data_IF_713911971829
#
_entry.id   IF_713911971829
#
_cell.length_a   1.000
_cell.length_b   1.000
_cell.length_c   1.000
_cell.angle_alpha   90.00
_cell.angle_beta   90.00
_cell.angle_gamma   90.00
#
_symmetry.space_group_name_H-M   'P 1'
#
loop_
_entity.id
_entity.type
_entity.pdbx_description
1 polymer ?
#
# COMPACT_ATOMS: atom_id res chain seq x y z
N UNK A 1 6.59 24.32 -18.95
CA UNK A 1 7.29 25.10 -17.84
C UNK A 1 7.13 25.12 -17.66
N UNK A 2 6.41 25.05 -17.71
CA UNK A 2 7.03 25.03 -16.71
C UNK A 2 7.31 24.78 -16.47
N UNK A 3 6.83 24.24 -17.58
CA UNK A 3 7.39 24.83 -16.84
C UNK A 3 7.62 25.02 -16.95
N UNK A 4 7.48 24.97 -16.96
CA UNK A 4 7.60 25.57 -16.45
C UNK A 4 7.77 25.13 -15.83
N UNK A 5 8.43 24.74 -16.59
CA UNK A 5 8.06 24.99 -15.29
C UNK A 5 8.46 24.73 -15.26
N UNK A 6 8.49 24.58 -15.31
CA UNK A 6 8.59 24.03 -14.46
C UNK A 6 8.99 24.16 -14.27
N UNK A 7 8.88 22.86 -14.84
CA UNK A 7 9.17 23.33 -13.89
C UNK A 7 9.96 22.72 -13.42
N UNK A 8 9.35 22.45 -13.83
CA UNK A 8 10.40 22.14 -12.97
C UNK A 8 10.32 21.37 -12.86
N UNK A 9 10.14 20.82 -12.83
CA UNK A 9 11.06 20.81 -12.07
C UNK A 9 10.99 20.33 -11.99
N UNK A 10 11.10 20.01 -12.02
CA UNK A 10 11.27 19.77 -11.87
C UNK A 10 11.25 19.62 -11.75
N UNK A 11 11.62 19.43 -11.89
CA UNK A 11 11.95 18.88 -11.80
C UNK A 11 12.01 18.35 -11.82
N UNK A 12 12.06 17.92 -11.62
CA UNK A 12 12.12 18.09 -12.09
C UNK A 12 12.34 17.31 -12.02
N UNK A 13 12.81 17.73 -11.91
CA UNK A 13 12.11 17.46 -11.90
C UNK A 13 11.89 15.73 -12.31
N UNK A 14 12.62 15.59 -11.57
CA UNK A 14 12.09 14.17 -12.22
C UNK A 14 10.52 14.12 -12.52
N UNK A 15 10.43 14.32 -13.23
CA UNK A 15 8.75 13.95 -13.78
C UNK A 15 8.39 12.19 -13.97
N UNK A 16 7.93 12.00 -13.31
CA UNK A 16 7.41 10.15 -13.49
C UNK A 16 5.85 10.44 -13.84
N UNK A 17 5.98 10.14 -15.48
CA UNK A 17 4.36 9.85 -16.04
C UNK A 17 3.53 8.98 -15.55
N UNK A 18 2.50 9.21 -15.39
CA UNK A 18 1.44 7.90 -14.69
C UNK A 18 1.05 7.14 -15.84
N UNK A 19 1.29 5.73 -15.38
CA UNK A 19 1.24 4.62 -16.54
C UNK A 19 -0.18 4.20 -15.80
N UNK A 20 -1.21 3.82 -17.33
CA UNK A 20 -2.33 3.25 -17.18
C UNK A 20 -2.21 1.62 -17.50
N UNK A 21 -2.86 0.74 -16.79
CA UNK A 21 -2.64 -0.72 -16.84
C UNK A 21 -3.55 -1.12 -18.27
N UNK A 22 -3.13 -2.17 -18.69
CA UNK A 22 -3.28 -2.73 -19.92
C UNK A 22 -3.07 -4.26 -20.36
N UNK A 23 -3.26 -4.80 -21.65
CA UNK A 23 -2.60 -5.87 -21.64
C UNK A 23 -1.70 -6.39 -21.23
N UNK A 24 -0.50 -5.88 -21.52
CA UNK A 24 1.14 -6.11 -21.25
C UNK A 24 1.13 -6.02 -19.69
N UNK A 25 0.39 -5.33 -18.94
CA UNK A 25 0.54 -4.96 -17.56
C UNK A 25 -0.79 -4.51 -16.78
N UNK A 26 -1.45 -5.77 -16.50
CA UNK A 26 -2.55 -5.67 -16.30
C UNK A 26 -3.12 -5.98 -14.36
N UNK A 27 -4.16 -4.48 -14.20
CA UNK A 27 -4.15 -4.69 -12.82
C UNK A 27 -5.34 -4.81 -12.34
N UNK A 28 -5.87 -5.97 -11.80
CA UNK A 28 -7.04 -6.27 -11.15
C UNK A 28 -7.40 -6.14 -10.01
N UNK A 29 -8.27 -5.33 -9.06
CA UNK A 29 -8.75 -5.39 -7.92
C UNK A 29 -10.27 -5.58 -7.29
N UNK A 30 -10.29 -6.52 -6.90
CA UNK A 30 -11.54 -7.12 -6.24
C UNK A 30 -11.46 -7.55 -4.72
N UNK A 31 -12.57 -7.54 -4.49
CA UNK A 31 -12.99 -7.77 -2.79
C UNK A 31 -12.83 -9.41 -2.41
N UNK A 32 -12.13 -9.53 -1.52
CA UNK A 32 -11.32 -10.46 -0.93
C UNK A 32 -12.54 -11.00 -0.25
N UNK A 33 -12.63 -12.45 -0.82
CA UNK A 33 -13.97 -13.35 0.05
C UNK A 33 -13.06 -13.80 1.69
N UNK A 34 -13.71 -13.56 2.94
CA UNK A 34 -13.63 -14.22 4.06
C UNK A 34 -12.86 -12.97 4.68
N UNK A 35 -12.62 -13.00 6.20
CA UNK A 35 -11.82 -12.40 6.85
C UNK A 35 -10.71 -12.39 6.77
N UNK A 36 -9.72 -11.30 6.47
CA UNK A 36 -8.18 -11.45 7.21
C UNK A 36 -8.21 -11.10 8.25
N UNK A 37 -6.92 -11.74 9.09
CA UNK A 37 -6.46 -10.99 10.66
C UNK A 37 -4.92 -11.25 9.80
N UNK A 38 -3.78 -9.99 10.12
CA UNK A 38 -2.89 -9.54 10.34
C UNK A 38 -1.96 -9.74 11.98
N UNK A 39 -1.22 -10.55 12.02
CA UNK A 39 -0.48 -10.55 13.32
C UNK A 39 0.98 -9.74 13.72
N UNK A 40 1.31 -9.50 14.04
CA UNK A 40 2.76 -8.95 14.58
C UNK A 40 3.70 -9.48 15.77
N UNK A 41 4.62 -10.24 15.96
CA UNK A 41 4.97 -10.53 16.57
C UNK A 41 3.59 -11.17 18.00
N UNK A 42 3.12 -11.94 17.01
CA UNK A 42 1.57 -12.62 17.93
C UNK A 42 0.59 -11.54 18.16
N UNK A 43 0.82 -10.33 18.30
CA UNK A 43 -0.53 -9.35 18.25
C UNK A 43 -0.93 -8.91 16.98
N UNK A 44 -2.58 -9.22 17.07
CA UNK A 44 -2.79 -8.80 16.02
C UNK A 44 -3.03 -7.28 15.90
N UNK A 45 -2.80 -7.01 14.88
CA UNK A 45 -2.35 -5.37 14.10
C UNK A 45 -3.64 -4.84 13.01
N UNK A 46 -4.55 -6.18 12.68
CA UNK A 46 -5.30 -5.74 11.63
C UNK A 46 -6.44 -6.52 11.55
N UNK A 47 -7.64 -6.51 11.61
CA UNK A 47 -8.83 -7.80 11.25
C UNK A 47 -10.06 -7.06 10.27
N UNK A 48 -9.99 -7.60 9.29
CA UNK A 48 -11.27 -7.25 8.11
C UNK A 48 -11.93 -7.86 7.55
N UNK A 49 -13.46 -7.53 7.21
CA UNK A 49 -14.21 -8.62 6.49
C UNK A 49 -14.46 -7.20 4.81
N UNK A 50 -13.55 -6.41 5.01
CA UNK A 50 -13.43 -5.61 3.84
C UNK A 50 -12.57 -5.48 2.96
N UNK A 51 -11.36 -6.74 2.70
CA UNK A 51 -10.21 -6.36 2.29
C UNK A 51 -9.81 -6.53 1.09
N UNK A 52 -9.43 -5.96 0.53
CA UNK A 52 -9.35 -6.01 -1.47
C UNK A 52 -7.99 -6.82 -1.99
N UNK A 53 -8.51 -7.76 -2.73
CA UNK A 53 -7.10 -8.00 -3.47
C UNK A 53 -6.72 -7.69 -4.63
N UNK A 54 -5.17 -7.00 -4.83
CA UNK A 54 -5.13 -6.91 -6.40
C UNK A 54 -3.77 -7.45 -6.93
N UNK A 55 -4.13 -8.13 -7.93
CA UNK A 55 -3.37 -8.57 -8.84
C UNK A 55 -2.94 -7.69 -9.67
N UNK A 56 -1.34 -7.92 -9.91
CA UNK A 56 -0.41 -7.16 -10.81
C UNK A 56 0.25 -7.98 -11.73
N UNK A 57 0.19 -7.93 -13.23
CA UNK A 57 0.98 -8.67 -14.25
C UNK A 57 1.14 -10.07 -13.45
N UNK A 58 2.43 -10.25 -13.39
CA UNK A 58 2.94 -11.85 -12.83
C UNK A 58 2.95 -11.54 -11.21
N UNK A 59 3.02 -10.89 -10.58
CA UNK A 59 3.52 -10.50 -8.98
C UNK A 59 2.36 -11.24 -8.73
N UNK A 60 3.13 -11.91 -7.56
CA UNK A 60 1.84 -11.94 -6.13
C UNK A 60 0.84 -11.21 -5.61
N UNK A 61 -0.56 -11.57 -5.72
CA UNK A 61 -1.12 -10.93 -4.86
C UNK A 61 -1.25 -9.95 -3.87
N UNK A 62 -1.53 -8.75 -3.78
CA UNK A 62 -1.02 -7.83 -2.64
C UNK A 62 -2.68 -7.92 -2.07
N UNK A 63 -2.64 -7.57 -0.43
CA UNK A 63 -4.29 -7.67 0.32
C UNK A 63 -4.13 -6.43 0.80
N UNK A 64 -5.12 -5.63 0.48
CA UNK A 64 -5.00 -4.33 1.20
C UNK A 64 -6.02 -3.99 1.95
N UNK A 65 -5.60 -3.65 3.10
CA UNK A 65 -7.04 -3.78 4.33
C UNK A 65 -7.09 -2.08 4.75
N UNK A 66 -8.82 -1.74 5.08
CA UNK A 66 -8.91 -0.96 5.09
C UNK A 66 -8.53 0.01 6.03
N UNK A 67 -8.31 0.84 6.17
CA UNK A 67 -7.52 1.78 7.62
C UNK A 67 -8.31 1.50 8.68
N UNK A 68 -9.73 1.28 8.46
CA UNK A 68 -11.07 1.63 9.36
C UNK A 68 -10.33 0.20 10.11
N UNK A 69 -9.89 -0.48 10.19
CA UNK A 69 -9.90 -1.63 10.24
C UNK A 69 -8.28 -2.02 11.00
N UNK A 70 -7.73 -1.56 10.93
CA UNK A 70 -6.23 -1.27 11.62
C UNK A 70 -6.34 -1.03 13.08
N UNK A 71 -5.45 -1.41 13.78
CA UNK A 71 -4.74 -1.55 15.27
C UNK A 71 -3.93 -0.37 15.46
N UNK A 72 -4.60 1.36 15.24
CA UNK A 72 -3.51 2.17 14.77
C UNK A 72 -2.62 2.48 16.17
N UNK A 73 -2.27 2.00 17.59
CA UNK A 73 -1.55 2.18 17.97
C UNK A 73 -0.61 1.60 17.63
N UNK A 74 -0.41 0.65 16.81
CA UNK A 74 1.11 -0.28 16.63
C UNK A 74 1.51 0.26 15.33
N UNK A 75 1.09 1.71 14.78
CA UNK A 75 1.69 1.88 13.49
C UNK A 75 2.14 3.47 13.58
N UNK A 76 3.38 3.28 13.08
CA UNK A 76 4.14 4.48 13.48
C UNK A 76 4.73 4.98 11.98
N UNK A 77 4.30 6.26 11.58
CA UNK A 77 4.33 6.50 9.90
C UNK A 77 6.28 7.27 9.99
N UNK A 78 6.59 7.01 8.82
CA UNK A 78 7.70 6.95 9.03
C UNK A 78 8.14 8.20 7.52
N UNK A 79 9.12 8.48 7.56
CA UNK A 79 9.81 9.26 6.15
C UNK A 79 9.86 8.78 4.97
N UNK A 80 9.90 7.64 5.45
CA UNK A 80 9.97 6.56 3.82
C UNK A 80 8.83 6.61 2.72
N UNK A 81 9.62 6.99 1.52
CA UNK A 81 8.35 7.23 0.79
C UNK A 81 8.81 6.09 -0.47
N UNK A 82 7.68 5.54 -1.63
CA UNK A 82 8.17 5.34 -2.66
C UNK A 82 7.07 5.75 -3.99
N UNK A 83 7.59 5.41 -5.18
CA UNK A 83 6.81 5.91 -6.44
C UNK A 83 6.34 3.99 -7.14
N UNK A 84 5.09 4.43 -7.46
CA UNK A 84 4.88 3.49 -8.71
C UNK A 84 4.39 4.17 -9.58
N UNK A 85 4.42 4.09 -11.32
CA UNK A 85 4.36 4.81 -11.97
C UNK A 85 2.63 4.13 -12.09
N UNK A 86 2.00 3.35 -11.62
CA UNK A 86 0.63 2.66 -11.49
C UNK A 86 -0.14 3.07 -10.32
N UNK A 87 0.35 3.38 -9.40
CA UNK A 87 -0.11 3.43 -8.85
C UNK A 87 -0.32 5.13 -7.44
N UNK A 88 1.01 5.43 -7.63
CA UNK A 88 1.28 6.99 -6.75
C UNK A 88 2.38 6.91 -5.71
N UNK A 89 2.36 7.71 -5.36
CA UNK A 89 3.02 7.52 -4.12
C UNK A 89 2.90 6.88 -2.72
N UNK A 90 3.56 6.33 -2.84
CA UNK A 90 3.42 5.02 -1.43
C UNK A 90 4.08 6.03 -0.18
N UNK A 91 3.20 6.20 0.94
CA UNK A 91 3.84 6.07 2.38
C UNK A 91 4.08 5.44 2.93
N UNK A 92 4.68 4.96 4.24
CA UNK A 92 5.07 4.05 4.99
C UNK A 92 4.75 4.15 6.42
N UNK A 93 4.45 2.93 7.23
CA UNK A 93 4.53 3.02 9.12
C UNK A 93 5.44 1.59 9.23
N UNK A 94 5.89 1.94 10.06
CA UNK A 94 6.65 0.75 10.93
C UNK A 94 5.56 0.00 12.24
N UNK A 95 5.65 -1.20 12.51
CA UNK A 95 4.69 -1.71 13.06
C UNK A 95 5.60 -1.98 14.26
N UNK A 96 4.85 -1.58 15.61
CA UNK A 96 5.21 -1.96 16.98
C UNK A 96 4.82 -2.27 17.72
N UNK A 97 4.91 -3.52 18.60
CA UNK A 97 4.13 -4.37 19.30
C UNK A 97 4.99 -4.48 21.08
N UNK A 98 4.82 -4.96 21.67
CA UNK A 98 5.36 -5.78 23.21
C UNK A 98 7.18 -5.46 23.07
N UNK A 99 7.19 -4.25 22.86
CA UNK A 99 9.15 -3.55 22.53
C UNK A 99 9.33 -3.91 20.94
N UNK A 100 9.12 -4.65 20.49
CA UNK A 100 9.37 -5.02 19.40
C UNK A 100 9.19 -4.01 17.93
N UNK A 101 10.26 -3.67 16.75
CA UNK A 101 9.63 -3.30 15.77
C UNK A 101 9.97 -3.71 14.81
N UNK A 102 9.33 -3.51 13.51
CA UNK A 102 10.09 -3.71 11.91
C UNK A 102 9.36 -2.62 11.06
N UNK A 103 11.02 -2.13 10.78
CA UNK A 103 10.70 -0.89 10.40
C UNK A 103 9.93 -1.12 9.01
N UNK A 104 9.48 0.56 8.26
CA UNK A 104 8.96 0.29 7.19
C UNK A 104 8.19 -1.20 6.47
N UNK A 105 7.33 -1.56 7.08
CA UNK A 105 6.78 -3.33 6.72
C UNK A 105 5.53 -3.05 6.35
N UNK A 106 5.01 -1.83 6.32
CA UNK A 106 3.56 -1.47 5.64
C UNK A 106 3.30 -0.21 4.46
N UNK A 107 2.72 0.06 3.81
CA UNK A 107 2.38 0.97 2.75
C UNK A 107 1.22 1.24 2.61
N UNK A 108 1.06 2.25 2.21
CA UNK A 108 -0.52 2.95 1.72
C UNK A 108 -0.09 4.01 0.81
N UNK A 109 -0.98 4.07 0.30
CA UNK A 109 -1.48 4.75 -1.07
C UNK A 109 -2.49 6.05 -0.44
N UNK A 110 -1.72 7.22 -0.01
CA UNK A 110 -2.96 7.86 0.61
C UNK A 110 -3.85 8.70 -0.77
N UNK A 111 -3.15 8.99 -1.83
CA UNK A 111 -3.49 9.34 -2.69
C UNK A 111 -3.50 8.80 -4.41
N UNK A 112 -4.13 7.52 -4.38
CA UNK A 112 -3.97 6.73 -5.47
C UNK A 112 -4.47 7.24 -6.22
N UNK A 113 -3.50 6.78 -8.03
CA UNK A 113 -3.89 7.28 -9.63
C UNK A 113 -5.29 6.46 -9.72
N UNK A 114 -5.70 7.38 -10.26
CA UNK A 114 -7.40 6.91 -11.10
C UNK A 114 -7.84 5.60 -11.20
N UNK A 115 -7.01 4.87 -11.86
CA UNK A 115 -7.07 3.12 -12.50
C UNK A 115 -6.76 2.63 -11.14
N UNK A 116 -6.28 2.59 -9.73
CA UNK A 116 -5.86 1.99 -8.36
C UNK A 116 -7.21 2.64 -7.54
N UNK A 117 -7.86 3.45 -7.90
CA UNK A 117 -8.78 4.41 -6.40
C UNK A 117 -9.32 3.90 -5.55
N UNK A 118 -9.55 2.43 -5.71
CA UNK A 118 -10.15 1.40 -4.48
C UNK A 118 -9.54 1.22 -3.56
N UNK A 119 -8.12 0.99 -3.76
CA UNK A 119 -6.96 0.85 -2.95
C UNK A 119 -6.24 2.41 -2.13
N UNK A 120 -7.19 3.05 -2.24
CA UNK A 120 -6.93 4.43 -1.34
C UNK A 120 -7.09 4.34 -0.47
N UNK A 121 -6.83 4.45 1.13
CA UNK A 121 -6.81 4.63 2.18
C UNK A 121 -6.98 3.39 2.87
N UNK A 122 -6.24 2.35 2.37
CA UNK A 122 -6.10 1.05 2.66
C UNK A 122 -4.09 0.96 3.02
N UNK A 123 -4.36 0.06 3.30
CA UNK A 123 -3.13 -0.87 4.12
C UNK A 123 -2.21 -2.11 3.56
N UNK A 124 -1.06 -1.99 3.11
CA UNK A 124 -0.92 -3.44 2.83
C UNK A 124 0.45 -3.55 3.79
N UNK A 125 1.36 -5.26 4.17
CA UNK A 125 2.01 -5.23 4.63
C UNK A 125 2.93 -6.36 4.30
N UNK A 126 4.58 -6.29 4.39
CA UNK A 126 5.45 -6.54 3.55
C UNK A 126 5.35 -8.54 4.21
N UNK A 127 4.97 -9.64 3.41
CA UNK A 127 4.48 -10.70 4.25
C UNK A 127 5.57 -11.04 4.72
N UNK A 128 6.97 -11.06 4.72
CA UNK A 128 8.22 -11.06 5.57
C UNK A 128 8.11 -10.95 6.84
N UNK A 129 7.31 -9.85 7.23
CA UNK A 129 7.13 -8.79 8.75
C UNK A 129 5.95 -9.05 9.25
N UNK A 130 4.99 -9.96 8.95
CA UNK A 130 3.77 -10.32 9.49
C UNK A 130 3.57 -11.80 9.31
N UNK A 131 2.27 -12.31 9.92
CA UNK A 131 2.04 -13.23 9.50
C UNK A 131 0.25 -12.85 9.22
N UNK A 132 -0.40 -12.94 8.02
CA UNK A 132 -1.31 -12.69 7.40
C UNK A 132 -2.46 -13.81 6.98
N UNK A 133 -3.43 -14.47 7.59
CA UNK A 133 -4.21 -15.79 7.35
C UNK A 133 -5.42 -14.98 7.02
N UNK A 134 -6.37 -15.72 6.05
CA UNK A 134 -7.64 -15.33 5.45
C UNK A 134 -8.26 -16.38 5.39
N UNK A 135 -9.23 -16.18 6.20
CA UNK A 135 -10.38 -17.58 7.09
C UNK A 135 -11.29 -17.56 6.25
#
# INVERSE_FOLDING_TARGET
MQALGLSVSFAHTGFIAMKIPGPDHPITISPLKGRVTVQFKGVQVAQSDKALELKEAQYPAVIYVPRSDISIEHYVRTEHRTHCPYKGDASYFSLTADGQSAENAVWTYEEAYPSVKEIEGHVAFYPDKVTLKVH
#
